data_IF_818708763521
#
_entry.id   IF_818708763521
#
_cell.length_a   1.000
_cell.length_b   1.000
_cell.length_c   1.000
_cell.angle_alpha   90.00
_cell.angle_beta   90.00
_cell.angle_gamma   90.00
#
_symmetry.space_group_name_H-M   'P 1'
#
loop_
_entity.id
_entity.type
_entity.pdbx_description
1 polymer ?
#
# COMPACT_ATOMS: atom_id res chain seq x y z
N UNK A 1 2.14 -0.28 -8.98
CA UNK A 1 2.00 -0.29 -7.20
C UNK A 1 0.72 -0.90 -6.62
N UNK A 2 -0.40 -1.03 -7.19
CA UNK A 2 -1.31 -1.79 -7.05
C UNK A 2 -2.06 -3.34 -7.26
N UNK A 3 -1.05 -3.33 -7.94
CA UNK A 3 -1.32 -5.51 -7.92
C UNK A 3 -0.79 -5.85 -6.31
N UNK A 4 0.28 -5.80 -5.71
CA UNK A 4 0.63 -5.80 -4.29
C UNK A 4 -0.35 -6.13 -3.24
N UNK A 5 -0.80 -4.54 -3.33
CA UNK A 5 -2.27 -4.58 -2.12
C UNK A 5 -3.64 -5.74 -2.51
N UNK A 6 -3.73 -5.93 -3.80
CA UNK A 6 -4.66 -6.94 -3.64
C UNK A 6 -4.31 -8.37 -3.82
N UNK A 7 -3.02 -8.56 -4.00
CA UNK A 7 -2.50 -10.22 -3.15
C UNK A 7 -2.60 -10.28 -2.09
N UNK A 8 -2.02 -9.40 -1.10
CA UNK A 8 -2.45 -9.37 0.44
C UNK A 8 -3.64 -9.71 0.87
N UNK A 9 -4.86 -8.73 0.77
CA UNK A 9 -6.45 -8.96 0.82
C UNK A 9 -6.76 -10.26 0.17
N UNK A 10 -6.61 -10.81 -0.79
CA UNK A 10 -6.81 -12.54 -1.27
C UNK A 10 -6.67 -13.04 -0.12
N UNK A 11 -4.71 -13.15 0.21
CA UNK A 11 -4.20 -14.19 0.98
C UNK A 11 -4.97 -14.22 2.57
N UNK A 12 -5.14 -13.06 2.77
CA UNK A 12 -5.92 -13.12 3.98
C UNK A 12 -7.51 -13.41 3.89
N UNK A 13 -8.25 -13.50 2.72
CA UNK A 13 -9.92 -14.09 2.75
C UNK A 13 -9.70 -15.36 2.83
N UNK A 14 -8.15 -15.72 2.33
CA UNK A 14 -8.43 -17.72 1.79
C UNK A 14 -7.26 -18.02 2.99
N UNK A 15 -7.06 -17.27 4.20
CA UNK A 15 -6.69 -17.89 5.48
C UNK A 15 -8.02 -17.38 6.66
N UNK A 16 -8.96 -16.82 6.01
CA UNK A 16 -9.92 -16.94 7.04
C UNK A 16 -9.87 -15.50 8.07
N UNK A 17 -8.81 -15.06 8.10
CA UNK A 17 -8.15 -13.61 9.10
C UNK A 17 -8.44 -12.13 8.53
N UNK A 18 -8.63 -11.07 9.90
CA UNK A 18 -9.00 -10.11 8.73
C UNK A 18 -7.55 -9.37 8.90
N UNK A 19 -7.74 -8.38 7.93
CA UNK A 19 -6.69 -7.83 7.49
C UNK A 19 -6.55 -5.85 7.17
N UNK A 20 -5.54 -4.91 7.17
CA UNK A 20 -6.08 -3.83 6.91
C UNK A 20 -4.64 -3.29 6.49
N UNK A 21 -4.71 -2.46 5.38
CA UNK A 21 -3.84 -1.79 4.61
C UNK A 21 -3.52 -0.67 4.81
N UNK A 22 -1.93 -0.03 4.43
CA UNK A 22 -1.17 1.45 4.80
C UNK A 22 -1.22 2.02 6.24
N UNK A 23 -0.48 0.40 7.21
CA UNK A 23 -0.26 1.23 8.25
C UNK A 23 0.61 2.01 8.74
N UNK A 24 0.10 2.82 9.00
CA UNK A 24 0.92 4.26 9.37
C UNK A 24 2.01 4.26 10.87
N UNK A 25 0.79 3.63 11.73
CA UNK A 25 1.59 4.13 13.22
C UNK A 25 1.21 2.63 13.60
N UNK A 26 1.36 2.03 14.84
CA UNK A 26 1.49 0.73 16.04
C UNK A 26 1.12 1.66 16.90
N UNK A 27 -0.33 1.75 17.68
CA UNK A 27 -0.70 2.34 18.60
C UNK A 27 -0.79 1.75 20.08
N UNK A 28 -0.59 0.45 20.06
CA UNK A 28 -1.36 -0.22 21.08
C UNK A 28 -0.71 -1.61 20.46
N UNK A 29 -0.41 -2.80 21.23
CA UNK A 29 0.07 -4.02 20.78
C UNK A 29 -0.89 -4.89 22.32
N UNK A 30 -1.71 -5.30 22.38
CA UNK A 30 -1.97 -6.16 23.36
C UNK A 30 -2.11 -7.79 23.19
N UNK A 31 -2.51 -8.90 24.32
CA UNK A 31 -2.47 -10.19 23.79
C UNK A 31 -3.43 -10.62 22.64
N UNK A 32 -4.47 -9.92 22.79
CA UNK A 32 -5.72 -10.97 21.91
C UNK A 32 -5.94 -9.80 20.20
N UNK A 33 -5.54 -8.50 19.97
CA UNK A 33 -5.46 -7.54 19.21
C UNK A 33 -4.64 -6.24 19.18
N UNK A 34 -4.24 -5.73 18.35
CA UNK A 34 -3.66 -4.88 17.78
C UNK A 34 -4.13 -3.36 17.67
N UNK A 35 -4.07 -2.57 17.93
CA UNK A 35 -4.52 -0.51 17.19
C UNK A 35 -3.35 -0.05 16.74
N UNK A 36 -4.02 0.21 15.35
CA UNK A 36 -3.35 0.59 14.59
C UNK A 36 -3.80 1.98 13.74
N UNK A 37 -3.02 3.10 13.44
CA UNK A 37 -3.66 4.04 12.73
C UNK A 37 -3.17 3.85 11.26
N UNK A 38 -4.25 3.86 9.91
CA UNK A 38 -4.67 3.72 8.85
C UNK A 38 -4.32 5.04 8.24
N UNK A 39 -3.51 4.89 7.03
CA UNK A 39 -3.47 6.17 6.39
C UNK A 39 -4.96 5.80 4.93
N UNK A 40 -5.87 6.78 5.09
CA UNK A 40 -6.31 6.50 3.72
C UNK A 40 -6.28 7.85 3.04
N UNK A 41 -6.36 7.86 1.59
CA UNK A 41 -6.14 9.23 1.08
C UNK A 41 -6.75 10.45 1.28
N UNK A 42 -7.72 10.55 1.99
CA UNK A 42 -8.02 11.99 2.28
C UNK A 42 -8.64 12.04 3.82
N UNK A 43 -7.92 10.71 4.82
CA UNK A 43 -8.46 10.61 6.59
C UNK A 43 -7.34 9.69 6.88
N UNK A 44 -7.92 9.55 8.30
CA UNK A 44 -6.88 8.69 9.14
C UNK A 44 -8.09 8.02 9.72
N UNK A 45 -7.75 6.32 9.68
CA UNK A 45 -8.59 5.81 10.67
C UNK A 45 -7.61 5.35 11.89
N UNK A 46 -8.32 5.05 12.95
CA UNK A 46 -7.48 3.67 14.19
C UNK A 46 -8.83 2.79 14.17
N UNK A 47 -8.41 1.45 14.04
CA UNK A 47 -9.07 0.81 14.16
C UNK A 47 -8.23 -0.45 14.91
N UNK A 48 -8.83 -1.03 15.61
CA UNK A 48 -8.54 -2.67 16.14
C UNK A 48 -8.82 -3.94 15.61
N UNK A 49 -7.70 -4.59 15.80
CA UNK A 49 -7.79 -6.00 14.55
C UNK A 49 -7.72 -7.06 16.01
N UNK A 50 -8.35 -8.23 16.02
CA UNK A 50 -8.22 -9.21 16.65
C UNK A 50 -6.95 -10.29 15.95
N UNK A 51 -6.26 -11.04 16.79
CA UNK A 51 -5.32 -12.33 16.09
C UNK A 51 -6.45 -13.22 15.84
N UNK A 52 -5.37 -14.45 14.90
CA UNK A 52 -4.61 -13.21 14.19
C UNK A 52 -5.23 -12.28 13.25
N UNK A 53 -3.86 -11.79 12.88
CA UNK A 53 -4.48 -10.93 11.52
C UNK A 53 -2.90 -10.44 10.27
N UNK A 54 -3.56 -9.92 9.55
CA UNK A 54 -2.51 -9.64 8.29
C UNK A 54 -2.79 -7.89 8.12
N UNK A 55 -1.37 -7.29 8.82
CA UNK A 55 -1.56 -6.16 8.50
C UNK A 55 -0.15 -5.96 7.25
N UNK A 56 -0.43 -5.04 6.17
CA UNK A 56 0.47 -4.10 5.31
C UNK A 56 0.85 -2.40 5.95
N UNK A 57 2.15 -2.49 5.56
CA UNK A 57 3.03 -1.44 6.28
C UNK A 57 3.40 -0.71 5.30
N UNK A 58 3.41 0.63 5.63
CA UNK A 58 3.83 1.91 4.90
C UNK A 58 5.26 1.88 5.29
N UNK A 59 6.23 2.23 4.02
CA UNK A 59 7.82 2.58 4.24
C UNK A 59 7.91 3.39 5.55
N UNK A 60 7.22 4.54 5.56
CA UNK A 60 7.89 5.36 6.87
C UNK A 60 7.52 5.14 8.31
N UNK A 61 6.69 3.99 8.47
CA UNK A 61 5.83 3.21 9.43
C UNK A 61 7.08 3.81 10.57
N UNK A 62 8.54 3.41 10.32
CA UNK A 62 9.68 3.51 11.18
C UNK A 62 11.06 3.31 10.01
N UNK A 63 11.84 4.60 10.18
CA UNK A 63 13.18 4.73 10.26
C UNK A 63 13.74 3.41 9.86
N UNK A 64 14.33 3.24 8.75
CA UNK A 64 15.14 1.71 8.80
C UNK A 64 16.96 2.15 9.65
N UNK A 65 17.25 1.30 10.82
CA UNK A 65 18.62 1.66 11.00
C UNK A 65 19.37 1.04 10.37
N UNK A 66 20.62 1.48 9.90
CA UNK A 66 21.87 1.68 8.74
C UNK A 66 22.45 0.26 9.95
N UNK A 67 22.59 -0.74 8.87
CA UNK A 67 23.47 -1.88 9.24
C UNK A 67 24.72 -1.68 9.83
N UNK A 68 24.68 -2.37 11.46
CA UNK A 68 26.22 -2.16 11.64
C UNK A 68 27.57 -2.57 10.67
N UNK A 69 28.64 -2.29 10.85
CA UNK A 69 29.48 -2.85 9.98
C UNK A 69 29.75 -4.61 9.90
N UNK A 70 29.42 -4.82 11.28
CA UNK A 70 30.01 -6.32 11.92
C UNK A 70 28.61 -6.83 11.23
N UNK A 71 27.25 -6.71 11.21
CA UNK A 71 26.68 -7.12 10.48
C UNK A 71 26.47 -7.15 9.34
N UNK A 72 26.81 -6.34 8.85
CA UNK A 72 27.14 -6.66 7.20
C UNK A 72 28.42 -7.01 6.78
N UNK A 73 29.24 -7.49 7.70
CA UNK A 73 30.07 -8.30 7.10
C UNK A 73 29.58 -9.97 7.33
N UNK A 74 28.47 -10.17 8.75
CA UNK A 74 28.29 -11.70 8.84
C UNK A 74 27.73 -12.04 7.39
N UNK A 75 26.61 -11.04 7.20
CA UNK A 75 25.62 -11.33 6.22
C UNK A 75 26.04 -12.02 4.94
N UNK A 76 27.27 -11.18 4.48
CA UNK A 76 27.37 -10.97 3.07
C UNK A 76 27.63 -12.27 2.54
N UNK A 77 27.61 -13.33 3.16
CA UNK A 77 28.00 -14.85 3.00
C UNK A 77 26.70 -15.50 3.21
N UNK A 78 25.75 -15.14 3.44
CA UNK A 78 24.63 -15.65 3.93
C UNK A 78 23.83 -16.54 2.32
N UNK A 79 23.07 -17.27 2.64
CA UNK A 79 22.79 -18.16 1.17
C UNK A 79 21.56 -17.71 0.92
N UNK A 80 21.37 -17.37 -0.32
CA UNK A 80 20.00 -16.84 -0.67
C UNK A 80 19.25 -18.52 -1.19
N UNK A 81 18.28 -18.67 -0.47
CA UNK A 81 17.64 -19.71 -0.96
C UNK A 81 16.79 -19.34 -1.98
N UNK A 82 17.00 -20.44 -3.23
CA UNK A 82 16.23 -20.19 -4.70
C UNK A 82 15.40 -20.68 -4.63
N UNK A 83 13.80 -20.63 -4.78
CA UNK A 83 12.96 -21.69 -4.86
C UNK A 83 12.73 -21.62 -6.25
N UNK A 84 12.64 -23.03 -6.82
CA UNK A 84 11.98 -23.14 -8.41
C UNK A 84 10.18 -24.15 -8.38
N UNK A 85 9.90 -23.85 -9.46
CA UNK A 85 8.66 -24.35 -9.60
C UNK A 85 8.61 -25.76 -9.29
N UNK A 86 9.78 -26.19 -9.26
CA UNK A 86 9.64 -27.85 -8.73
C UNK A 86 9.51 -27.99 -7.03
N UNK A 87 10.10 -27.14 -6.11
CA UNK A 87 10.07 -26.96 -5.08
C UNK A 87 8.38 -26.88 -4.30
N UNK A 88 7.27 -27.05 -5.25
CA UNK A 88 6.41 -26.41 -4.79
C UNK A 88 5.40 -27.71 -4.72
N UNK A 89 4.49 -27.63 -3.95
CA UNK A 89 3.62 -29.19 -4.00
C UNK A 89 3.18 -29.46 -4.85
N UNK A 90 2.18 -28.38 -5.73
CA UNK A 90 1.13 -28.68 -6.86
C UNK A 90 2.65 -28.40 -8.51
N UNK A 91 2.52 -29.63 -9.09
CA UNK A 91 3.36 -28.85 -9.91
C UNK A 91 3.05 -29.28 -11.52
N UNK A 92 1.07 -28.56 -11.41
CA UNK A 92 0.62 -27.99 -12.41
C UNK A 92 0.89 -26.83 -13.02
N UNK A 93 1.70 -26.72 -14.29
CA UNK A 93 2.16 -25.81 -14.75
C UNK A 93 0.69 -24.87 -14.88
N UNK A 94 -0.64 -25.66 -15.48
CA UNK A 94 -1.62 -25.09 -15.28
C UNK A 94 -2.59 -23.99 -14.08
N UNK A 95 -1.81 -24.49 -12.98
CA UNK A 95 -2.35 -23.98 -11.91
C UNK A 95 -1.40 -22.44 -11.55
N UNK A 96 -0.77 -21.99 -12.24
CA UNK A 96 0.39 -20.41 -12.36
C UNK A 96 0.03 -20.01 -13.13
N UNK A 97 0.64 -18.37 -13.39
CA UNK A 97 0.46 -17.44 -14.07
C UNK A 97 -0.54 -17.35 -14.56
N UNK A 98 -0.44 -16.83 -15.61
CA UNK A 98 -1.93 -16.48 -17.01
C UNK A 98 -2.78 -17.25 -16.83
N UNK A 99 -2.43 -18.85 -16.72
CA UNK A 99 -3.63 -19.91 -17.04
C UNK A 99 -4.29 -20.36 -16.00
N UNK A 100 -3.43 -20.07 -14.53
CA UNK A 100 -4.42 -20.25 -12.97
C UNK A 100 -4.85 -19.16 -12.75
N UNK A 101 -4.58 -18.18 -13.63
CA UNK A 101 -5.35 -16.77 -12.97
C UNK A 101 -6.86 -16.38 -13.19
N UNK A 102 -7.58 -16.23 -11.96
CA UNK A 102 -8.81 -15.72 -12.41
C UNK A 102 -9.31 -14.50 -12.82
N UNK A 103 -8.21 -13.47 -13.21
CA UNK A 103 -7.87 -12.68 -13.59
C UNK A 103 -7.47 -12.03 -14.89
N UNK A 104 -7.47 -11.62 -15.72
CA UNK A 104 -6.49 -11.40 -17.20
C UNK A 104 -6.60 -10.04 -17.27
N UNK A 105 -5.75 -9.56 -17.60
CA UNK A 105 -5.24 -8.15 -18.27
C UNK A 105 -5.91 -8.00 -19.51
N UNK A 106 -7.09 -7.20 -20.11
CA UNK A 106 -8.34 -6.93 -21.27
C UNK A 106 -7.23 -6.36 -22.04
N UNK A 107 -7.19 -5.08 -21.16
CA UNK A 107 -6.88 -3.76 -21.87
C UNK A 107 -6.19 -2.71 -20.95
N UNK A 108 -4.71 -2.23 -21.55
CA UNK A 108 -4.14 -0.77 -20.82
C UNK A 108 -4.81 0.36 -21.45
N UNK A 109 -5.53 1.69 -20.40
CA UNK A 109 -5.25 2.95 -21.13
C UNK A 109 -4.67 3.58 -20.54
N UNK A 110 -4.27 4.53 -20.88
CA UNK A 110 -4.12 6.02 -20.05
C UNK A 110 -5.37 6.39 -19.67
N UNK A 111 -5.30 6.93 -18.17
CA UNK A 111 -6.74 7.22 -17.59
C UNK A 111 -7.19 8.47 -18.07
N UNK A 112 -8.56 8.93 -18.52
CA UNK A 112 -8.82 10.24 -19.11
C UNK A 112 -8.89 11.19 -18.05
N UNK A 113 -7.60 12.10 -18.02
CA UNK A 113 -8.05 12.93 -17.32
C UNK A 113 -8.74 14.33 -18.19
N UNK A 114 -9.95 14.28 -17.85
CA UNK A 114 -10.64 15.57 -18.28
C UNK A 114 -10.52 16.47 -17.07
N UNK A 115 -9.41 17.29 -16.66
CA UNK A 115 -8.91 17.90 -15.78
C UNK A 115 -9.40 19.51 -16.52
N UNK A 116 -10.33 20.29 -16.45
CA UNK A 116 -10.44 21.47 -16.61
C UNK A 116 -9.67 22.50 -16.42
N UNK A 117 -8.50 23.24 -17.29
CA UNK A 117 -7.80 23.98 -16.64
C UNK A 117 -8.45 25.27 -16.76
N UNK A 118 -8.23 26.02 -15.99
CA UNK A 118 -8.84 27.77 -15.88
C UNK A 118 -7.55 28.18 -15.46
N UNK A 119 -7.26 28.69 -16.72
CA UNK A 119 -6.28 30.17 -16.53
C UNK A 119 -6.59 31.15 -15.90
N UNK A 120 -6.26 31.93 -14.79
CA UNK A 120 -6.25 33.23 -14.24
C UNK A 120 -5.27 34.21 -14.48
N UNK A 121 -6.02 35.04 -14.95
CA UNK A 121 -5.21 36.09 -15.56
C UNK A 121 -5.51 37.57 -14.97
N UNK A 122 -4.54 38.46 -14.70
CA UNK A 122 -4.65 39.92 -14.20
C UNK A 122 -3.93 39.82 -13.25
N UNK A 123 -3.73 40.98 -12.42
CA UNK A 123 -3.15 41.49 -11.10
C UNK A 123 -3.13 40.48 -10.06
N UNK A 124 -1.39 40.55 -9.57
CA UNK A 124 -1.30 39.81 -8.25
C UNK A 124 -2.49 39.52 -7.30
N UNK A 125 -2.85 41.46 -7.19
CA UNK A 125 -3.76 40.94 -5.43
C UNK A 125 -5.52 40.48 -6.28
N UNK A 126 -6.19 40.74 -7.62
CA UNK A 126 -7.24 40.21 -8.13
C UNK A 126 -6.80 38.30 -7.94
N UNK A 127 -5.58 37.85 -8.77
CA UNK A 127 -5.34 36.92 -8.41
C UNK A 127 -5.47 35.90 -7.38
N UNK A 128 -4.87 36.39 -6.59
CA UNK A 128 -4.94 35.92 -4.85
C UNK A 128 -6.12 35.93 -4.39
N UNK A 129 -7.17 36.71 -4.59
CA UNK A 129 -8.41 36.84 -3.75
C UNK A 129 -9.42 35.66 -5.14
N UNK A 130 -9.08 35.62 -6.35
CA UNK A 130 -9.88 34.28 -7.27
C UNK A 130 -9.27 33.00 -6.70
N UNK A 131 -7.67 32.89 -6.50
CA UNK A 131 -7.34 31.40 -6.05
C UNK A 131 -8.38 31.00 -4.61
N UNK A 132 -7.92 32.58 -3.55
CA UNK A 132 -8.51 32.00 -2.59
C UNK A 132 -10.05 31.40 -2.32
N UNK A 133 -11.00 32.04 -3.06
CA UNK A 133 -12.20 31.69 -3.36
C UNK A 133 -12.40 30.28 -3.64
N UNK A 134 -11.30 30.34 -4.84
CA UNK A 134 -11.53 28.58 -5.55
C UNK A 134 -10.99 27.55 -4.39
N UNK A 135 -9.99 27.89 -3.51
CA UNK A 135 -9.51 27.01 -2.44
C UNK A 135 -10.32 26.93 -1.37
N UNK A 136 -11.42 27.71 -1.03
CA UNK A 136 -12.96 27.74 0.05
C UNK A 136 -13.77 26.97 -0.75
N UNK A 137 -14.15 27.21 -2.21
CA UNK A 137 -15.13 26.67 -2.85
C UNK A 137 -14.87 25.07 -2.79
N UNK A 138 -13.61 24.37 -2.78
CA UNK A 138 -13.17 23.01 -2.91
C UNK A 138 -13.11 22.43 -1.78
N UNK A 139 -13.19 23.14 -0.50
CA UNK A 139 -13.09 22.73 0.93
C UNK A 139 -11.84 22.90 1.42
N UNK A 140 -10.39 22.99 1.09
CA UNK A 140 -9.16 22.95 1.50
C UNK A 140 -9.12 23.92 2.24
N UNK A 141 -9.85 24.76 2.30
CA UNK A 141 -9.42 26.40 3.84
C UNK A 141 -11.20 25.91 4.63
#
# INVERSE_FOLDING_TARGET
VLPYIVGYGVLAEYLDIPHITWVKTIEKVDEKSIVIEQDLAESTAIVELSYPCLITVDKDIMQPRLPSYKKKLETKNRPVHIMTFEDFADNNVNNYGLSGSATKVERIFPPETNVEQVMLEGKAEELAENIFDILKQIKVL
#
